data_IF_891040983299
#
_entry.id   IF_891040983299
#
_cell.length_a   1.000
_cell.length_b   1.000
_cell.length_c   1.000
_cell.angle_alpha   90.00
_cell.angle_beta   90.00
_cell.angle_gamma   90.00
#
_symmetry.space_group_name_H-M   'P 1'
#
loop_
_entity.id
_entity.type
_entity.pdbx_description
1 polymer ?
#
# COMPACT_ATOMS: atom_id res chain seq x y z
N UNK A 1 -5.72 -12.36 -18.34
CA UNK A 1 -6.42 -11.82 -17.31
C UNK A 1 -5.68 -11.36 -16.10
N UNK A 2 -6.04 -10.00 -15.94
CA UNK A 2 -5.22 -9.30 -14.69
C UNK A 2 -5.75 -9.65 -13.27
N UNK A 3 -5.06 -10.02 -12.61
CA UNK A 3 -5.32 -10.63 -11.25
C UNK A 3 -5.57 -9.39 -10.31
N UNK A 4 -6.67 -9.91 -9.94
CA UNK A 4 -7.24 -8.76 -8.91
C UNK A 4 -5.93 -8.10 -8.12
N UNK A 5 -6.17 -7.28 -7.65
CA UNK A 5 -5.20 -6.63 -6.37
C UNK A 5 -5.73 -7.38 -5.18
N UNK A 6 -4.93 -7.73 -4.62
CA UNK A 6 -5.33 -7.98 -3.22
C UNK A 6 -5.73 -7.22 -2.29
N UNK A 7 -5.03 -6.16 -2.19
CA UNK A 7 -4.77 -4.80 -1.12
C UNK A 7 -5.20 -3.83 -2.02
N UNK A 8 -6.34 -3.22 -1.89
CA UNK A 8 -6.75 -1.77 -2.17
C UNK A 8 -6.43 -0.45 -0.89
N UNK A 9 -6.52 0.71 -1.92
CA UNK A 9 -6.22 1.60 -0.71
C UNK A 9 -7.19 2.91 -1.38
N UNK A 10 -7.71 3.33 -0.49
CA UNK A 10 -8.66 4.83 -1.08
C UNK A 10 -8.52 5.27 -0.25
N UNK A 11 -8.51 6.59 -0.91
CA UNK A 11 -7.97 8.05 -0.21
C UNK A 11 -9.38 8.83 0.09
N UNK A 12 -9.24 9.28 1.17
CA UNK A 12 -10.73 10.05 1.98
C UNK A 12 -10.13 11.25 2.27
N UNK A 13 -10.89 12.28 2.82
CA UNK A 13 -10.56 13.96 2.83
C UNK A 13 -9.69 13.60 5.02
N UNK A 14 -9.77 12.43 4.95
CA UNK A 14 -9.72 12.37 6.60
C UNK A 14 -8.24 11.22 6.46
N UNK A 15 -7.93 10.88 5.63
CA UNK A 15 -6.67 10.22 5.34
C UNK A 15 -6.81 8.59 4.51
N UNK A 16 -6.06 7.74 4.11
CA UNK A 16 -6.14 6.54 3.66
C UNK A 16 -6.70 4.97 4.32
N UNK A 17 -7.60 4.84 4.12
CA UNK A 17 -8.41 3.03 4.17
C UNK A 17 -7.81 2.47 3.01
N UNK A 18 -7.02 1.11 3.96
CA UNK A 18 -6.95 -0.23 3.24
C UNK A 18 -7.36 -1.15 3.36
N UNK A 19 -7.49 -1.55 2.44
CA UNK A 19 -8.57 -2.98 2.28
C UNK A 19 -8.11 -4.33 1.68
N UNK A 20 -7.24 -5.46 2.24
CA UNK A 20 -7.37 -6.49 1.80
C UNK A 20 -8.64 -7.51 1.57
N UNK A 21 -8.83 -7.96 0.20
CA UNK A 21 -9.70 -8.99 -0.18
C UNK A 21 -9.47 -10.23 0.07
N UNK A 22 -7.96 -10.66 0.16
CA UNK A 22 -7.93 -11.75 0.92
C UNK A 22 -7.75 -12.07 2.02
N UNK A 23 -8.07 -10.97 2.73
CA UNK A 23 -8.48 -10.89 4.15
C UNK A 23 -9.52 -9.93 5.07
N UNK A 24 -10.58 -10.69 4.78
CA UNK A 24 -11.94 -10.23 5.32
C UNK A 24 -11.66 -9.24 6.59
N UNK A 25 -11.30 -9.61 7.55
CA UNK A 25 -11.09 -8.86 8.62
C UNK A 25 -9.60 -7.86 9.06
N UNK A 26 -8.83 -8.40 7.82
CA UNK A 26 -7.92 -7.10 7.98
C UNK A 26 -8.57 -5.63 6.98
N UNK A 27 -7.94 -4.72 7.95
CA UNK A 27 -8.01 -3.59 7.42
C UNK A 27 -7.24 -2.36 8.43
N UNK A 28 -6.84 -1.59 7.71
CA UNK A 28 -5.68 -0.52 8.20
C UNK A 28 -6.16 0.63 7.80
N UNK A 29 -5.85 2.07 8.74
CA UNK A 29 -6.07 3.37 8.22
C UNK A 29 -4.82 3.85 8.40
N UNK A 30 -4.25 5.36 7.86
CA UNK A 30 -3.33 5.83 7.69
C UNK A 30 -3.81 7.44 7.16
N UNK A 31 -2.89 8.06 7.74
CA UNK A 31 -2.72 9.72 7.81
C UNK A 31 -2.15 9.90 6.38
N UNK A 32 -1.53 9.67 6.05
CA UNK A 32 -0.61 9.81 4.60
C UNK A 32 -0.60 8.63 3.55
N UNK A 33 -0.59 8.58 2.48
CA UNK A 33 -0.50 7.81 1.29
C UNK A 33 0.58 6.96 1.57
N UNK A 34 1.87 7.65 1.97
CA UNK A 34 3.26 6.64 1.94
C UNK A 34 2.82 6.33 2.96
N UNK A 35 2.41 6.16 4.68
CA UNK A 35 2.50 4.99 5.50
C UNK A 35 1.54 4.13 5.11
N UNK A 36 -0.01 4.17 4.28
CA UNK A 36 -0.60 3.46 3.37
C UNK A 36 0.02 2.35 2.97
N UNK A 37 0.98 2.76 2.19
CA UNK A 37 1.88 2.35 0.97
C UNK A 37 2.93 1.00 1.99
N UNK A 38 2.91 1.93 3.32
CA UNK A 38 4.27 0.70 4.16
C UNK A 38 3.29 -0.43 4.53
N UNK A 39 2.21 0.23 4.79
CA UNK A 39 1.18 -1.01 5.95
C UNK A 39 0.69 -1.77 4.81
N UNK A 40 0.35 -1.08 3.81
CA UNK A 40 -0.18 -2.41 2.55
C UNK A 40 0.98 -2.99 2.48
N UNK A 41 2.39 -2.78 2.38
CA UNK A 41 3.51 -3.95 1.71
C UNK A 41 3.78 -5.37 3.12
N UNK A 42 3.99 -4.47 4.40
CA UNK A 42 4.10 -5.13 5.57
C UNK A 42 2.98 -6.11 5.56
N UNK A 43 1.74 -5.92 5.41
CA UNK A 43 0.94 -7.02 5.42
C UNK A 43 1.00 -8.16 4.54
N UNK A 44 1.09 -7.80 3.05
CA UNK A 44 1.14 -8.67 2.13
C UNK A 44 2.49 -9.50 2.37
N UNK A 45 3.86 -8.98 2.75
CA UNK A 45 4.97 -9.37 2.96
C UNK A 45 4.63 -10.74 4.44
N UNK A 46 3.49 -10.82 5.35
CA UNK A 46 3.11 -11.54 6.15
C UNK A 46 2.70 -12.22 6.25
N UNK A 47 1.02 -11.93 5.34
CA UNK A 47 0.36 -12.56 5.08
C UNK A 47 -0.20 -13.40 3.55
N UNK A 48 0.59 -12.72 2.53
CA UNK A 48 0.21 -13.14 1.45
C UNK A 48 1.85 -13.93 0.91
N UNK A 49 2.56 -14.36 1.34
CA UNK A 49 3.99 -15.12 0.73
C UNK A 49 3.54 -15.92 -0.80
N UNK A 50 4.61 -14.84 -1.60
CA UNK A 50 4.38 -15.08 -3.03
C UNK A 50 3.83 -14.09 -4.05
N UNK A 51 2.88 -13.13 -2.79
CA UNK A 51 2.91 -11.70 -3.50
C UNK A 51 3.51 -10.28 -3.28
N UNK A 52 3.95 -9.70 -4.20
CA UNK A 52 4.91 -8.76 -4.32
C UNK A 52 3.88 -7.17 -5.12
N UNK A 53 3.03 -7.26 -5.02
CA UNK A 53 2.22 -6.23 -6.29
C UNK A 53 2.03 -4.91 -4.95
N UNK A 54 2.12 -5.15 -3.74
CA UNK A 54 1.88 -3.93 -2.50
C UNK A 54 2.87 -3.30 -2.20
N UNK A 55 4.22 -4.34 -1.91
CA UNK A 55 5.46 -3.93 -1.63
C UNK A 55 5.97 -3.43 -2.66
N UNK A 56 6.01 -4.00 -4.04
CA UNK A 56 6.58 -3.18 -5.05
C UNK A 56 6.06 -1.55 -5.35
N UNK A 57 4.58 -1.92 -4.99
CA UNK A 57 3.79 -0.03 -5.27
C UNK A 57 4.29 0.41 -3.86
N UNK A 58 4.82 0.11 -2.84
CA UNK A 58 5.25 1.02 -1.89
C UNK A 58 6.66 1.13 -2.13
N UNK A 59 7.85 0.48 -2.68
CA UNK A 59 9.34 0.87 -3.19
C UNK A 59 9.20 1.77 -4.27
N UNK A 60 8.33 1.53 -4.74
CA UNK A 60 8.23 2.91 -6.05
C UNK A 60 7.58 4.05 -5.75
N UNK A 61 6.61 3.95 -5.09
CA UNK A 61 5.97 5.52 -3.79
C UNK A 61 7.50 6.36 -3.69
N UNK A 62 8.08 4.97 -2.55
CA UNK A 62 8.85 5.44 -1.77
C UNK A 62 10.01 6.29 -2.98
N UNK A 63 10.57 5.68 -3.93
CA UNK A 63 11.76 5.97 -4.56
C UNK A 63 11.00 7.45 -5.18
N UNK A 64 9.62 7.73 -5.91
CA UNK A 64 9.46 8.95 -6.14
C UNK A 64 9.29 9.97 -5.33
N UNK A 65 8.87 9.81 -4.39
CA UNK A 65 8.92 10.55 -3.67
C UNK A 65 10.17 11.19 -3.23
N UNK A 66 10.95 10.48 -2.78
CA UNK A 66 12.57 10.86 -2.54
C UNK A 66 12.97 11.69 -3.39
N UNK A 67 13.41 11.09 -4.71
CA UNK A 67 13.49 12.29 -5.95
C UNK A 67 12.67 13.87 -5.84
N UNK A 68 11.80 13.41 -5.37
CA UNK A 68 11.13 14.92 -5.40
C UNK A 68 11.51 16.05 -4.42
N UNK A 69 12.24 15.59 -2.84
CA UNK A 69 12.52 15.84 -1.88
C UNK A 69 13.93 16.61 -2.23
N UNK A 70 14.95 15.89 -3.13
CA UNK A 70 16.05 16.07 -3.73
C UNK A 70 16.15 17.40 -4.60
N UNK A 71 15.06 17.35 -5.60
CA UNK A 71 15.12 18.41 -6.59
C UNK A 71 14.50 19.95 -5.73
N UNK A 72 14.64 20.16 -4.53
CA UNK A 72 14.48 21.35 -3.78
C UNK A 72 15.73 22.08 -3.32
#
# INVERSE_FOLDING_TARGET
MTRPKMIRREKSPLGVTITCTGCPHWKAFALSMGEAHASAGGHEARVHPGDYRARNAAAMFAARHAVRARNV
#
